data_IF_708494768294
#
_entry.id   IF_708494768294
#
_cell.length_a   1.000
_cell.length_b   1.000
_cell.length_c   1.000
_cell.angle_alpha   90.00
_cell.angle_beta   90.00
_cell.angle_gamma   90.00
#
_symmetry.space_group_name_H-M   'P 1'
#
loop_
_entity.id
_entity.type
_entity.pdbx_description
1 polymer ?
#
# COMPACT_ATOMS: atom_id res chain seq x y z
N UNK A 1 40.06 -34.75 -10.93
CA UNK A 1 38.89 -34.44 -10.07
C UNK A 1 38.67 -33.64 -8.88
N UNK A 2 38.56 -32.68 -8.71
CA UNK A 2 37.80 -31.81 -7.49
C UNK A 2 36.98 -32.21 -6.89
N UNK A 3 37.46 -32.74 -5.63
CA UNK A 3 35.91 -33.71 -4.64
C UNK A 3 34.96 -32.67 -4.28
N UNK A 4 33.78 -32.02 -4.67
CA UNK A 4 33.21 -31.30 -4.18
C UNK A 4 32.54 -30.78 -2.74
N UNK A 5 32.75 -32.17 -1.84
CA UNK A 5 32.58 -32.29 -0.75
C UNK A 5 33.85 -32.07 0.59
N UNK A 6 35.20 -31.42 -0.12
CA UNK A 6 35.71 -30.71 0.64
C UNK A 6 35.42 -29.33 0.80
N UNK A 7 34.70 -28.53 0.16
CA UNK A 7 34.08 -27.46 0.66
C UNK A 7 33.37 -26.75 1.91
N UNK A 8 33.96 -26.01 2.61
CA UNK A 8 33.02 -25.94 3.56
C UNK A 8 31.93 -25.29 3.48
N UNK A 9 30.77 -26.12 3.83
CA UNK A 9 29.49 -25.28 4.11
C UNK A 9 29.35 -24.02 4.62
N UNK A 10 29.29 -23.52 3.99
CA UNK A 10 28.90 -21.56 4.55
C UNK A 10 27.87 -21.10 4.45
N UNK A 11 27.03 -20.81 5.28
CA UNK A 11 25.56 -19.93 5.28
C UNK A 11 25.84 -18.46 4.51
N UNK A 12 25.06 -18.82 3.24
CA UNK A 12 24.71 -17.19 1.92
C UNK A 12 24.84 -16.05 2.41
N UNK A 13 25.15 -15.23 2.04
CA UNK A 13 25.02 -14.00 2.44
C UNK A 13 24.38 -12.88 1.05
N UNK A 14 23.97 -11.99 1.10
CA UNK A 14 23.64 -11.44 0.33
C UNK A 14 24.55 -10.61 -0.60
N UNK A 15 25.39 -10.44 -0.25
CA UNK A 15 26.91 -10.04 -1.21
C UNK A 15 27.83 -11.04 -1.88
N UNK A 16 27.02 -12.45 -1.61
CA UNK A 16 27.62 -13.54 -2.22
C UNK A 16 27.66 -13.71 -3.23
N UNK A 17 28.15 -14.58 -4.38
CA UNK A 17 28.33 -14.23 -5.82
C UNK A 17 28.20 -15.57 -6.51
N UNK A 18 27.21 -15.84 -7.22
CA UNK A 18 27.07 -17.34 -8.65
C UNK A 18 27.42 -16.48 -10.33
N UNK A 19 28.29 -17.36 -10.65
CA UNK A 19 28.44 -17.31 -11.80
C UNK A 19 26.79 -17.98 -12.73
N UNK A 20 26.88 -16.88 -13.68
CA UNK A 20 25.62 -17.61 -14.71
C UNK A 20 26.28 -17.00 -15.95
N UNK A 21 25.51 -17.41 -17.20
CA UNK A 21 26.08 -16.53 -18.19
C UNK A 21 23.95 -15.53 -19.07
N UNK A 22 24.57 -14.56 -19.28
CA UNK A 22 24.02 -13.95 -19.87
C UNK A 22 23.15 -13.86 -21.49
N UNK A 23 21.93 -14.55 -21.33
CA UNK A 23 21.25 -14.89 -22.42
C UNK A 23 20.96 -14.13 -23.74
N UNK A 24 19.98 -12.70 -23.29
CA UNK A 24 19.49 -11.94 -23.31
C UNK A 24 20.14 -10.39 -22.88
N UNK A 25 20.23 -9.51 -23.77
CA UNK A 25 20.48 -7.78 -23.41
C UNK A 25 19.40 -7.30 -22.89
N UNK A 26 19.91 -5.90 -22.13
CA UNK A 26 18.67 -5.11 -21.41
C UNK A 26 17.28 -4.80 -22.11
N UNK A 27 17.33 -5.11 -23.82
CA UNK A 27 16.34 -5.12 -24.27
C UNK A 27 15.63 -6.53 -24.60
N UNK A 28 16.19 -7.32 -24.11
CA UNK A 28 16.06 -8.90 -24.34
C UNK A 28 15.93 -9.09 -25.90
N UNK A 29 17.42 -8.69 -26.56
CA UNK A 29 17.66 -9.43 -27.62
C UNK A 29 18.88 -10.51 -27.20
N UNK A 30 18.86 -11.91 -27.88
CA UNK A 30 19.78 -12.70 -27.77
C UNK A 30 20.83 -11.68 -27.37
N UNK A 31 22.07 -12.88 -26.89
CA UNK A 31 23.80 -11.77 -26.65
C UNK A 31 24.39 -13.03 -27.50
N UNK A 32 25.55 -12.88 -28.58
CA UNK A 32 26.38 -13.72 -28.82
C UNK A 32 27.35 -14.01 -27.87
N UNK A 33 27.71 -15.30 -27.88
CA UNK A 33 28.74 -15.88 -27.02
C UNK A 33 28.05 -15.93 -25.57
N UNK A 34 27.14 -15.66 -24.88
CA UNK A 34 26.58 -16.27 -23.38
C UNK A 34 27.50 -15.73 -22.75
N UNK A 35 27.97 -14.59 -22.38
CA UNK A 35 29.24 -13.98 -21.74
C UNK A 35 28.48 -14.48 -20.03
N UNK A 36 30.09 -15.02 -19.91
CA UNK A 36 29.67 -15.48 -17.94
C UNK A 36 30.01 -13.82 -17.35
N UNK A 37 28.68 -14.02 -16.62
CA UNK A 37 28.48 -12.91 -15.88
C UNK A 37 28.26 -13.30 -14.08
N UNK A 38 28.65 -12.78 -12.76
CA UNK A 38 28.05 -12.79 -11.68
C UNK A 38 27.10 -11.88 -11.19
N UNK A 39 26.21 -12.60 -10.59
CA UNK A 39 25.13 -11.59 -10.36
C UNK A 39 25.39 -12.05 -8.27
N UNK A 40 24.97 -10.98 -7.32
CA UNK A 40 24.62 -10.86 -6.40
C UNK A 40 23.59 -12.04 -5.79
N UNK A 41 23.78 -12.60 -4.06
CA UNK A 41 22.20 -13.35 -3.91
C UNK A 41 21.51 -12.60 -3.79
N UNK A 42 21.55 -10.93 -3.58
CA UNK A 42 20.64 -9.91 -3.37
C UNK A 42 20.11 -9.58 -4.66
N UNK A 43 20.91 -9.49 -6.02
CA UNK A 43 20.34 -9.33 -7.35
C UNK A 43 19.51 -10.13 -7.57
N UNK A 44 19.65 -11.83 -7.21
CA UNK A 44 18.74 -13.10 -7.39
C UNK A 44 17.43 -12.86 -6.37
N UNK A 45 17.69 -12.43 -5.19
CA UNK A 45 16.43 -12.07 -4.14
C UNK A 45 15.76 -10.78 -5.05
N UNK A 46 16.30 -10.06 -5.37
CA UNK A 46 14.99 -8.84 -5.96
C UNK A 46 14.19 -9.43 -7.28
N UNK A 47 15.16 -10.15 -7.81
CA UNK A 47 14.42 -11.18 -8.79
C UNK A 47 13.12 -11.82 -8.55
N UNK A 48 13.46 -12.58 -7.79
CA UNK A 48 12.59 -13.88 -7.03
C UNK A 48 11.56 -12.40 -6.29
N UNK A 49 12.01 -11.85 -5.62
CA UNK A 49 10.78 -11.17 -4.75
C UNK A 49 9.81 -10.08 -5.72
N UNK A 50 10.01 -10.11 -6.92
CA UNK A 50 9.24 -9.39 -7.86
C UNK A 50 8.65 -10.21 -8.67
N UNK A 51 8.76 -11.29 -8.81
CA UNK A 51 7.62 -12.52 -9.19
C UNK A 51 6.48 -13.14 -8.37
N UNK A 52 6.81 -12.76 -6.89
CA UNK A 52 5.91 -13.55 -5.44
C UNK A 52 5.01 -11.92 -5.69
N UNK A 53 3.61 -12.94 -5.63
CA UNK A 53 2.90 -11.34 -4.93
C UNK A 53 3.15 -11.09 -3.44
N UNK A 54 3.40 -9.53 -3.03
CA UNK A 54 3.96 -8.92 -2.01
C UNK A 54 2.44 -8.52 -1.51
N UNK A 55 2.56 -8.54 -0.22
CA UNK A 55 1.17 -7.89 0.60
C UNK A 55 1.71 -6.96 1.65
N UNK A 56 1.26 -6.01 1.77
CA UNK A 56 1.27 -5.15 2.92
C UNK A 56 0.12 -4.83 3.07
N UNK A 57 0.11 -4.87 4.57
CA UNK A 57 -1.37 -4.47 5.54
C UNK A 57 -1.16 -3.09 6.67
N UNK A 58 -1.65 -2.03 6.57
CA UNK A 58 -1.93 -1.24 7.66
C UNK A 58 -2.55 -0.58 8.29
N UNK A 59 -2.74 0.10 9.46
CA UNK A 59 -4.20 0.54 9.83
C UNK A 59 -4.13 1.92 10.36
N UNK A 60 -5.01 2.81 10.82
CA UNK A 60 -4.55 4.50 11.63
C UNK A 60 -4.94 3.58 12.68
N UNK A 61 -4.01 3.78 13.80
CA UNK A 61 -4.09 3.43 15.00
C UNK A 61 -4.91 4.73 15.79
N UNK A 62 -5.57 5.82 15.29
CA UNK A 62 -6.09 6.83 15.64
C UNK A 62 -7.56 6.34 15.81
N UNK A 63 -8.04 6.74 16.96
CA UNK A 63 -9.61 6.32 17.37
C UNK A 63 -10.17 7.01 16.72
N UNK A 64 -10.21 8.38 15.99
CA UNK A 64 -11.10 9.18 15.42
C UNK A 64 -10.13 9.79 13.88
N UNK A 65 -10.79 9.99 12.85
CA UNK A 65 -10.16 10.79 11.72
C UNK A 65 -10.72 11.73 11.53
N UNK A 66 -11.14 12.93 12.14
CA UNK A 66 -12.14 14.07 11.89
C UNK A 66 -11.49 15.08 10.82
N UNK A 67 -12.18 14.69 9.86
CA UNK A 67 -11.49 15.91 8.84
C UNK A 67 -13.15 17.44 8.89
N UNK A 68 -13.93 17.31 9.55
CA UNK A 68 -15.23 18.24 9.35
C UNK A 68 -15.32 18.35 8.30
N UNK A 69 -15.88 19.85 7.88
CA UNK A 69 -16.47 20.37 6.37
C UNK A 69 -15.09 20.77 6.23
N UNK A 70 -14.27 19.87 5.04
CA UNK A 70 -13.29 20.37 4.81
C UNK A 70 -13.26 20.14 3.12
N UNK A 71 -13.47 21.59 2.40
CA UNK A 71 -13.35 21.09 1.32
C UNK A 71 -11.74 21.58 0.57
N UNK A 72 -10.93 21.43 1.09
CA UNK A 72 -9.43 21.40 0.75
C UNK A 72 -9.05 19.78 0.73
N UNK A 73 -9.79 18.76 1.74
CA UNK A 73 -9.24 17.29 1.86
C UNK A 73 -8.64 17.50 2.75
N UNK A 74 -8.06 16.39 3.43
CA UNK A 74 -7.01 15.88 4.38
C UNK A 74 -6.61 14.33 4.00
N UNK A 75 -4.83 14.38 4.17
CA UNK A 75 -4.41 13.15 3.71
C UNK A 75 -4.43 12.17 5.03
N UNK A 76 -4.61 10.71 4.36
CA UNK A 76 -4.97 9.96 5.16
C UNK A 76 -3.78 9.43 5.44
N UNK A 77 -3.47 8.78 7.24
CA UNK A 77 -2.27 8.22 7.80
C UNK A 77 -3.01 7.28 8.13
N UNK A 78 -1.88 5.79 8.00
CA UNK A 78 -1.78 4.96 8.38
C UNK A 78 -0.83 4.72 9.28
N UNK A 79 -0.71 3.76 10.20
CA UNK A 79 0.05 3.27 11.16
C UNK A 79 1.29 2.04 10.64
N UNK A 80 2.14 1.75 11.29
CA UNK A 80 3.23 0.80 11.01
C UNK A 80 2.06 -0.41 9.97
N UNK A 81 3.58 -0.53 8.77
CA UNK A 81 2.68 -1.95 8.09
C UNK A 81 3.29 -2.92 7.95
N UNK A 82 2.59 -3.86 7.98
CA UNK A 82 2.85 -5.22 8.13
C UNK A 82 2.65 -5.95 6.75
N UNK A 83 3.37 -7.33 6.81
CA UNK A 83 2.81 -8.19 5.80
C UNK A 83 4.51 -8.57 4.76
N UNK A 84 4.80 -9.22 3.59
CA UNK A 84 5.28 -9.57 3.34
C UNK A 84 5.98 -9.04 1.97
N UNK A 85 5.23 -7.42 1.65
CA UNK A 85 5.54 -6.56 1.10
C UNK A 85 6.13 -5.17 1.58
N UNK A 86 6.75 -5.20 2.32
CA UNK A 86 7.26 -3.97 3.17
C UNK A 86 8.26 -3.56 2.37
N UNK A 87 9.28 -4.28 1.37
CA UNK A 87 10.29 -4.02 0.59
C UNK A 87 9.78 -3.14 -0.66
N UNK A 88 8.20 -3.89 -1.31
CA UNK A 88 8.07 -2.97 -2.21
C UNK A 88 7.22 -2.12 -2.22
N UNK A 89 6.72 -1.55 -1.25
CA UNK A 89 6.14 -0.23 -0.66
C UNK A 89 6.10 -0.10 1.36
N UNK A 90 6.25 1.28 1.01
CA UNK A 90 6.51 1.60 2.24
C UNK A 90 5.75 2.62 2.66
N UNK A 91 5.18 2.95 3.59
CA UNK A 91 4.08 4.02 4.56
C UNK A 91 5.30 4.76 5.72
N UNK A 92 5.20 6.35 4.96
CA UNK A 92 5.74 6.97 6.10
C UNK A 92 4.38 7.37 6.72
N UNK A 93 5.00 8.24 8.06
CA UNK A 93 3.89 8.72 9.23
C UNK A 93 3.48 10.00 9.10
N UNK A 94 3.29 10.38 7.36
CA UNK A 94 2.91 11.58 7.08
C UNK A 94 2.27 11.17 5.96
N UNK A 95 1.76 9.82 6.09
CA UNK A 95 1.00 9.40 5.29
C UNK A 95 1.30 8.95 3.83
N UNK A 96 2.50 9.10 3.37
CA UNK A 96 3.17 8.86 2.16
C UNK A 96 3.25 7.54 2.10
N UNK A 97 2.80 7.35 0.72
CA UNK A 97 2.66 5.56 0.05
C UNK A 97 3.91 5.68 -0.69
N UNK A 98 4.80 4.81 -0.72
CA UNK A 98 6.29 5.06 -1.90
C UNK A 98 6.23 3.59 -2.14
N UNK A 99 6.33 3.29 -3.54
CA UNK A 99 6.09 2.43 -4.23
C UNK A 99 7.80 2.24 -5.14
N UNK A 100 8.88 1.01 -4.29
CA UNK A 100 10.02 0.96 -4.58
C UNK A 100 10.16 0.02 -5.48
N UNK A 101 9.11 -1.21 -6.09
CA UNK A 101 9.34 -1.39 -7.08
C UNK A 101 8.56 -1.33 -8.34
N UNK A 102 8.77 -1.57 -9.65
CA UNK A 102 7.62 -1.36 -10.82
C UNK A 102 6.69 -2.47 -10.88
N UNK A 103 5.60 -2.29 -11.13
CA UNK A 103 4.90 -3.42 -11.44
C UNK A 103 3.18 -2.61 -11.37
N UNK A 104 2.27 -3.77 -11.44
CA UNK A 104 0.89 -3.67 -11.53
C UNK A 104 0.68 -4.24 -9.61
N UNK A 105 -0.06 -3.05 -9.13
CA UNK A 105 -0.43 -3.25 -7.67
C UNK A 105 -1.87 -2.82 -7.49
N UNK A 106 -2.71 -4.02 -6.70
CA UNK A 106 -3.84 -3.49 -6.37
C UNK A 106 -3.93 -2.72 -4.59
N UNK A 107 -4.61 -1.87 -4.90
CA UNK A 107 -5.03 -1.20 -3.23
C UNK A 107 -6.27 -1.09 -3.10
N UNK A 108 -6.35 -1.65 -1.86
CA UNK A 108 -7.67 -2.05 -1.24
C UNK A 108 -7.74 -0.83 0.21
N UNK A 109 -8.89 -0.28 -0.16
CA UNK A 109 -8.77 0.81 1.02
C UNK A 109 -9.93 0.41 1.73
N UNK A 110 -10.34 0.44 2.82
CA UNK A 110 -11.14 0.12 3.61
C UNK A 110 -11.19 1.49 4.98
N UNK A 111 -12.33 1.78 5.26
CA UNK A 111 -12.74 3.27 5.82
C UNK A 111 -14.04 2.46 6.78
N UNK A 112 -14.00 3.48 8.04
CA UNK A 112 -15.61 3.66 8.84
C UNK A 112 -15.70 5.01 8.74
N UNK A 113 -16.74 5.36 7.95
CA UNK A 113 -17.31 6.59 7.79
C UNK A 113 -18.53 6.96 8.90
N UNK A 114 -18.70 8.17 9.68
CA UNK A 114 -19.42 8.44 10.72
C UNK A 114 -19.72 9.76 10.54
N UNK A 115 -21.51 10.28 10.52
CA UNK A 115 -21.93 11.30 10.58
C UNK A 115 -22.94 12.04 11.66
N UNK A 116 -23.18 12.96 11.72
CA UNK A 116 -24.11 13.65 13.11
C UNK A 116 -24.60 13.08 12.56
N UNK A 117 -26.51 12.81 13.61
CA UNK A 117 -27.55 12.67 13.35
C UNK A 117 -28.46 12.98 12.35
N UNK A 118 -29.26 12.12 11.62
CA UNK A 118 -30.04 12.84 10.52
C UNK A 118 -29.50 13.36 9.60
N UNK A 119 -28.20 13.27 9.46
CA UNK A 119 -27.57 13.78 8.38
C UNK A 119 -26.91 12.57 7.49
N UNK A 120 -27.19 13.75 5.89
CA UNK A 120 -26.88 12.94 4.67
C UNK A 120 -25.09 13.34 4.97
N UNK A 121 -24.34 11.91 4.55
CA UNK A 121 -22.81 12.94 4.79
C UNK A 121 -22.30 12.34 3.48
N UNK A 122 -21.60 13.09 2.67
CA UNK A 122 -20.48 12.71 1.78
C UNK A 122 -19.27 12.61 1.71
N UNK A 123 -18.33 11.56 1.80
CA UNK A 123 -17.42 11.69 1.79
C UNK A 123 -16.55 11.27 0.22
N UNK A 124 -15.86 11.80 0.21
CA UNK A 124 -14.67 11.47 -1.20
C UNK A 124 -13.14 11.04 -1.13
N UNK A 125 -13.05 10.57 -1.70
CA UNK A 125 -11.41 9.89 -1.77
C UNK A 125 -10.99 9.76 -3.14
N UNK A 126 -9.67 10.17 -2.75
CA UNK A 126 -8.70 10.20 -4.12
C UNK A 126 -7.45 9.94 -3.43
N UNK A 127 -6.82 9.19 -4.80
CA UNK A 127 -5.54 9.10 -4.64
C UNK A 127 -4.67 10.49 -5.21
N UNK A 128 -3.89 10.87 -5.26
CA UNK A 128 -2.71 12.01 -5.55
C UNK A 128 -1.33 11.40 -5.75
N UNK A 129 -0.43 11.66 -6.45
CA UNK A 129 0.81 11.80 -7.03
C UNK A 129 2.00 12.85 -6.21
N UNK A 130 3.21 12.82 -5.99
CA UNK A 130 3.69 13.58 -5.46
C UNK A 130 3.63 14.74 -5.51
N UNK A 131 3.72 15.08 -6.86
CA UNK A 131 2.79 16.75 -7.16
C UNK A 131 1.83 17.80 -6.98
N UNK A 132 0.79 16.62 -6.35
CA UNK A 132 -0.55 16.87 -5.70
C UNK A 132 -1.65 16.67 -7.07
N UNK A 133 -1.12 15.76 -8.07
CA UNK A 133 -2.02 15.45 -9.35
C UNK A 133 -2.38 14.30 -8.86
N UNK A 134 -4.39 14.55 -9.24
CA UNK A 134 -4.93 13.22 -9.06
C UNK A 134 -4.85 11.87 -10.14
N UNK A 135 -4.46 11.16 -9.60
CA UNK A 135 -4.61 9.39 -9.75
C UNK A 135 -5.18 8.53 -10.19
N UNK A 136 -6.05 8.32 -11.24
CA UNK A 136 -7.38 7.91 -10.86
C UNK A 136 -8.89 8.56 -10.55
N UNK A 137 -9.81 7.48 -10.92
CA UNK A 137 -10.63 8.43 -10.43
C UNK A 137 -11.38 8.75 -8.53
N UNK A 138 -11.98 9.52 -8.62
CA UNK A 138 -12.65 10.37 -7.40
C UNK A 138 -13.51 8.96 -6.56
N UNK A 139 -13.23 8.49 -5.82
CA UNK A 139 -14.41 7.47 -5.32
C UNK A 139 -15.62 8.35 -4.07
N UNK A 140 -16.82 8.43 -4.44
CA UNK A 140 -17.43 8.65 -3.57
C UNK A 140 -18.70 8.06 -3.31
N UNK A 141 -18.67 8.07 -1.98
CA UNK A 141 -20.00 7.79 -0.89
C UNK A 141 -20.88 8.18 -0.31
N UNK A 142 -21.95 7.95 -0.24
CA UNK A 142 -22.70 8.84 0.37
C UNK A 142 -23.59 7.80 1.62
N UNK A 143 -24.29 8.22 2.51
CA UNK A 143 -24.75 7.36 3.67
C UNK A 143 -25.44 8.59 4.33
N UNK A 144 -26.71 8.33 5.00
CA UNK A 144 -27.41 8.64 6.04
C UNK A 144 -27.28 8.18 7.26
N UNK A 145 -26.81 9.25 8.49
CA UNK A 145 -26.18 8.78 9.95
C UNK A 145 -27.62 8.63 10.52
N UNK A 146 -27.78 7.64 10.71
CA UNK A 146 -29.33 7.53 12.16
C UNK A 146 -28.77 7.88 13.56
N UNK A 147 -27.53 7.88 14.38
CA UNK A 147 -27.26 8.14 15.52
C UNK A 147 -25.72 8.50 15.46
N UNK A 148 -24.86 8.81 16.35
CA UNK A 148 -23.66 9.10 16.27
C UNK A 148 -22.88 7.61 16.85
N UNK A 149 -23.38 6.76 17.18
CA UNK A 149 -22.69 5.31 17.12
C UNK A 149 -22.56 4.48 15.89
N UNK A 150 -22.99 4.87 15.03
CA UNK A 150 -23.23 4.20 13.83
C UNK A 150 -22.35 4.10 12.83
N UNK A 151 -21.27 2.92 12.04
CA UNK A 151 -20.24 2.92 11.20
C UNK A 151 -20.94 2.41 10.29
N UNK A 152 -20.35 3.63 9.06
CA UNK A 152 -20.92 2.80 7.81
C UNK A 152 -19.33 2.40 6.82
N UNK A 153 -18.88 0.56 6.96
CA UNK A 153 -17.93 0.52 6.14
C UNK A 153 -18.28 1.05 4.29
N UNK A 154 -17.10 1.34 4.46
CA UNK A 154 -16.62 1.48 2.84
C UNK A 154 -15.52 1.08 2.35
N UNK A 155 -15.13 0.21 1.27
CA UNK A 155 -14.54 0.31 0.58
C UNK A 155 -14.29 0.31 -0.98
N UNK A 156 -12.93 0.29 -1.23
CA UNK A 156 -12.42 0.91 -2.67
C UNK A 156 -11.52 0.21 -2.73
N UNK A 157 -11.67 -0.66 -4.04
CA UNK A 157 -10.20 -1.20 -4.30
C UNK A 157 -9.91 -0.60 -5.89
N UNK A 158 -8.99 -0.28 -6.05
CA UNK A 158 -7.95 -0.16 -7.22
C UNK A 158 -6.73 -0.63 -7.85
N UNK A 159 -6.71 -0.38 -8.72
CA UNK A 159 -5.49 -0.94 -9.47
C UNK A 159 -4.40 0.29 -10.13
N UNK A 160 -3.47 0.37 -10.25
CA UNK A 160 -2.35 0.87 -10.57
C UNK A 160 -1.56 0.09 -11.11
N UNK A 161 -0.52 0.79 -12.16
CA UNK A 161 0.51 0.87 -12.58
C UNK A 161 1.42 1.89 -12.34
N UNK A 162 2.69 1.10 -11.88
CA UNK A 162 3.78 1.43 -11.27
C UNK A 162 5.07 1.68 -11.75
N UNK A 163 5.11 2.42 -12.76
CA UNK A 163 6.27 2.62 -14.26
C UNK A 163 7.60 2.74 -13.53
N UNK A 164 7.59 3.49 -12.12
CA UNK A 164 8.75 3.72 -11.53
C UNK A 164 8.82 3.90 -10.04
N UNK A 165 9.82 4.24 -9.42
CA UNK A 165 9.64 4.50 -7.68
C UNK A 165 9.40 5.65 -8.42
N UNK A 166 8.06 5.88 -7.08
CA UNK A 166 6.93 6.89 -6.93
C UNK A 166 5.91 6.83 -5.61
N UNK A 167 6.01 8.43 -4.65
CA UNK A 167 5.30 8.06 -3.81
C UNK A 167 3.86 8.86 -4.13
N UNK A 168 2.86 8.66 -3.19
CA UNK A 168 1.26 8.73 -3.62
C UNK A 168 1.08 8.97 -1.96
N UNK A 169 -0.04 9.97 -2.20
CA UNK A 169 -1.20 10.05 -0.50
C UNK A 169 -1.90 9.99 -1.01
N UNK A 170 -3.18 9.20 0.20
CA UNK A 170 -4.71 9.28 -0.18
C UNK A 170 -5.16 10.12 0.75
N UNK A 171 -6.28 10.81 0.03
CA UNK A 171 -6.94 11.78 0.64
C UNK A 171 -8.46 11.62 0.49
N UNK A 172 -8.94 12.38 1.64
CA UNK A 172 -10.21 12.17 2.01
C UNK A 172 -11.07 13.79 2.35
N UNK A 173 -11.95 14.30 1.53
CA UNK A 173 -12.59 15.23 1.79
C UNK A 173 -14.53 14.78 2.20
N UNK A 174 -14.72 15.45 2.88
CA UNK A 174 -16.02 16.23 3.46
C UNK A 174 -16.42 17.16 2.47
N UNK A 175 -16.81 17.28 1.58
CA UNK A 175 -17.42 18.54 0.56
C UNK A 175 -19.05 19.06 0.96
N UNK A 176 -19.62 18.10 2.23
CA UNK A 176 -21.07 18.84 2.42
C UNK A 176 -20.88 19.88 3.93
N UNK A 177 -21.37 21.30 3.50
CA UNK A 177 -21.25 22.16 4.90
C UNK A 177 -22.44 21.89 5.65
N UNK A 178 -22.31 21.67 7.09
CA UNK A 178 -22.96 21.67 8.09
C UNK A 178 -23.14 20.19 8.28
N UNK A 179 -22.69 19.27 7.42
CA UNK A 179 -22.76 17.58 7.72
C UNK A 179 -21.51 17.40 8.58
N UNK A 180 -21.55 16.88 9.41
CA UNK A 180 -20.48 16.55 9.99
C UNK A 180 -20.04 14.97 10.23
N UNK A 181 -19.44 14.42 8.82
CA UNK A 181 -18.74 13.97 8.16
C UNK A 181 -17.10 13.60 8.48
N UNK A 182 -16.87 12.24 9.54
CA UNK A 182 -15.69 11.96 9.80
C UNK A 182 -15.29 10.17 9.65
N UNK A 183 -13.97 9.93 9.99
CA UNK A 183 -13.59 8.41 9.48
C UNK A 183 -13.91 8.39 11.38
N UNK A 184 -14.40 7.55 11.97
CA UNK A 184 -14.40 6.94 13.08
C UNK A 184 -13.99 5.51 13.20
N UNK A 185 -12.88 4.62 14.15
CA UNK A 185 -13.18 3.48 14.25
C UNK A 185 -14.78 2.99 14.84
N UNK A 186 -14.86 1.77 14.76
CA UNK A 186 -15.86 0.63 14.70
C UNK A 186 -15.69 0.46 16.24
N UNK A 187 -16.92 0.71 17.26
CA UNK A 187 -17.29 0.47 18.34
C UNK A 187 -17.58 -0.98 18.99
N UNK A 188 -16.69 -1.34 19.22
CA UNK A 188 -16.63 -3.40 19.20
C UNK A 188 -16.88 -3.04 20.74
N UNK A 189 -17.61 -4.52 21.07
CA UNK A 189 -18.10 -4.98 22.45
C UNK A 189 -16.87 -5.10 23.15
N UNK A 190 -16.49 -5.01 24.64
CA UNK A 190 -15.39 -4.95 25.38
C UNK A 190 -14.92 -6.00 25.57
N UNK A 191 -15.55 -7.32 25.83
CA UNK A 191 -15.28 -8.42 25.53
C UNK A 191 -14.27 -9.26 24.74
N UNK A 192 -14.43 -8.04 23.61
CA UNK A 192 -13.26 -8.72 22.20
C UNK A 192 -12.38 -7.93 21.69
N UNK A 193 -12.42 -7.28 23.19
CA UNK A 193 -10.98 -6.09 23.29
C UNK A 193 -10.67 -4.53 22.13
N UNK A 194 -10.10 -4.39 21.36
CA UNK A 194 -9.77 -3.06 20.28
C UNK A 194 -11.05 -3.05 19.55
N UNK A 195 -11.36 -1.36 19.31
CA UNK A 195 -11.88 -1.15 18.21
C UNK A 195 -11.36 -1.46 17.11
N UNK A 196 -11.89 -1.92 15.81
CA UNK A 196 -11.79 -1.40 14.83
C UNK A 196 -11.16 -0.37 14.40
N UNK A 197 -10.25 -0.10 14.18
CA UNK A 197 -9.97 1.14 13.07
C UNK A 197 -10.17 1.58 11.90
N UNK A 198 -10.18 3.04 12.11
CA UNK A 198 -11.29 3.87 11.13
C UNK A 198 -10.64 3.66 9.96
N UNK A 199 -9.60 3.52 9.28
CA UNK A 199 -8.97 3.66 8.04
C UNK A 199 -8.15 2.16 8.26
N UNK A 200 -8.07 1.10 7.17
CA UNK A 200 -7.09 0.11 6.99
C UNK A 200 -6.94 0.47 5.40
N UNK A 201 -5.09 -0.21 5.21
CA UNK A 201 -5.31 -0.34 3.60
C UNK A 201 -4.30 -1.24 3.52
N UNK A 202 -4.34 -2.40 2.38
CA UNK A 202 -4.08 -3.31 1.81
C UNK A 202 -3.53 -3.40 0.56
N UNK A 203 -2.16 -2.77 0.45
CA UNK A 203 -1.76 -3.01 -1.09
C UNK A 203 -1.20 -4.43 -1.42
N UNK A 204 -1.50 -5.00 -2.79
CA UNK A 204 -0.85 -6.10 -3.33
C UNK A 204 -0.02 -6.03 -3.89
N UNK A 205 1.32 -5.97 -4.64
CA UNK A 205 1.88 -6.17 -5.73
C UNK A 205 1.54 -7.25 -6.70
N UNK A 206 0.88 -7.23 -7.99
CA UNK A 206 0.54 -8.52 -8.71
C UNK A 206 1.61 -8.74 -9.41
N UNK A 207 2.54 -8.31 -10.32
CA UNK A 207 3.48 -8.50 -11.04
C UNK A 207 4.45 -7.36 -11.05
#
# INVERSE_FOLDING_TARGET
>A
MAIISSYPVLTPQLGDKVLGSNTVDSTGQPVEGNPTVQYTLNDIKLLVDQQYVQQLSAFNPNNTFDTGYNNTGSIITFGAAQGTGTSAVMLGADGRITFNLKGAYSIQQIYYGQGAINNNVILNFKMVDSNGTQVGPTSTTRFLSNNTLERHRIEINSYIQIPSTAYYYLWMQNPTSGAAGQLANQVTDAAWGTDVPPAQLIITKLQ
#
